data_IF_261974671197
#
_entry.id   IF_261974671197
#
_cell.length_a   1.000
_cell.length_b   1.000
_cell.length_c   1.000
_cell.angle_alpha   90.00
_cell.angle_beta   90.00
_cell.angle_gamma   90.00
#
_symmetry.space_group_name_H-M   'P 1'
#
loop_
_entity.id
_entity.type
_entity.pdbx_description
1 polymer ?
#
# COMPACT_ATOMS: atom_id res chain seq x y z
N UNK A 1 -3.53 24.12 30.09
CA UNK A 1 -3.93 22.55 29.40
C UNK A 1 -4.72 21.97 29.90
N UNK A 2 -5.69 22.39 31.35
CA UNK A 2 -6.43 21.17 31.53
C UNK A 2 -7.63 21.66 30.97
N UNK A 3 -8.32 23.08 30.34
CA UNK A 3 -9.67 23.14 30.42
C UNK A 3 -10.12 22.45 28.41
N UNK A 4 -8.79 22.02 27.57
CA UNK A 4 -8.90 21.52 26.44
C UNK A 4 -9.28 20.28 27.32
N UNK A 5 -8.65 19.34 27.80
CA UNK A 5 -8.82 18.01 28.45
C UNK A 5 -9.89 17.71 29.67
N UNK A 6 -10.73 19.10 30.12
CA UNK A 6 -11.76 18.71 30.47
C UNK A 6 -13.25 19.14 29.77
N UNK A 7 -13.01 19.86 28.63
CA UNK A 7 -14.27 20.15 27.61
C UNK A 7 -14.04 18.75 27.34
N UNK A 8 -13.15 17.92 26.38
CA UNK A 8 -13.33 16.87 25.77
C UNK A 8 -13.62 15.57 26.59
N UNK A 9 -13.53 15.89 27.83
CA UNK A 9 -14.02 14.33 28.32
C UNK A 9 -15.43 14.77 28.86
N UNK A 10 -16.09 16.45 29.07
CA UNK A 10 -17.48 16.02 29.25
C UNK A 10 -18.35 15.87 27.79
N UNK A 11 -17.44 16.67 26.47
CA UNK A 11 -17.99 16.09 24.96
C UNK A 11 -18.07 14.42 24.78
N UNK A 12 -17.34 13.80 25.20
CA UNK A 12 -17.44 12.46 25.44
C UNK A 12 -18.36 11.95 25.89
N UNK A 13 -18.48 12.49 27.51
CA UNK A 13 -19.57 12.07 28.21
C UNK A 13 -21.02 12.19 28.19
N UNK A 14 -21.18 13.27 27.42
CA UNK A 14 -22.14 14.35 26.74
C UNK A 14 -22.89 13.65 25.63
N UNK A 15 -21.92 12.76 24.85
CA UNK A 15 -22.53 12.38 23.57
C UNK A 15 -22.81 10.95 23.87
N UNK A 16 -21.57 10.25 24.65
CA UNK A 16 -21.40 8.69 24.84
C UNK A 16 -22.41 8.17 25.27
N UNK A 17 -23.17 8.79 26.07
CA UNK A 17 -24.19 8.14 27.47
C UNK A 17 -25.54 8.33 26.41
N UNK A 18 -26.19 9.38 25.80
CA UNK A 18 -27.56 9.52 25.23
C UNK A 18 -27.40 8.69 24.12
N UNK A 19 -26.42 8.55 23.29
CA UNK A 19 -26.13 8.11 22.21
C UNK A 19 -26.55 6.37 22.39
N UNK A 20 -25.74 5.93 23.58
CA UNK A 20 -25.98 4.61 24.01
C UNK A 20 -27.24 4.14 24.90
N UNK A 21 -27.97 5.10 25.80
CA UNK A 21 -29.24 5.00 26.09
C UNK A 21 -30.48 4.31 25.02
N UNK A 22 -30.25 5.54 24.03
CA UNK A 22 -30.84 5.50 22.69
C UNK A 22 -31.12 4.22 22.15
N UNK A 23 -29.72 4.01 21.59
CA UNK A 23 -29.72 2.78 20.95
C UNK A 23 -30.43 1.10 21.71
N UNK A 24 -30.13 1.67 23.02
CA UNK A 24 -30.74 0.47 24.01
C UNK A 24 -31.77 0.36 24.18
N UNK A 25 -32.50 1.72 24.02
CA UNK A 25 -34.14 1.95 23.88
C UNK A 25 -34.76 1.33 22.06
N UNK A 26 -33.71 1.72 20.92
CA UNK A 26 -34.20 1.21 19.45
C UNK A 26 -34.25 -0.33 19.31
N UNK A 27 -33.13 -0.91 20.11
CA UNK A 27 -32.93 -2.05 20.18
C UNK A 27 -34.26 -3.43 21.02
N UNK A 28 -35.04 -2.47 21.73
CA UNK A 28 -36.16 -2.99 22.80
C UNK A 28 -37.47 -2.54 21.61
N UNK A 29 -37.53 -1.88 20.81
CA UNK A 29 -38.60 -1.47 20.13
C UNK A 29 -38.38 -1.87 18.73
N UNK A 30 -37.24 -2.38 18.49
CA UNK A 30 -37.23 -2.46 16.76
C UNK A 30 -36.82 -4.31 16.82
N UNK A 31 -37.00 -5.36 16.10
CA UNK A 31 -36.65 -6.54 16.60
C UNK A 31 -35.58 -6.64 15.28
N UNK A 32 -35.64 -6.08 14.09
CA UNK A 32 -34.82 -6.47 13.27
C UNK A 32 -33.43 -5.60 13.89
N UNK A 33 -33.50 -4.60 14.72
CA UNK A 33 -32.55 -3.96 14.97
C UNK A 33 -31.54 -4.66 16.24
N UNK A 34 -32.58 -5.66 16.83
CA UNK A 34 -32.18 -6.61 18.23
C UNK A 34 -31.03 -7.38 17.28
N UNK A 35 -32.09 -8.03 16.26
CA UNK A 35 -31.21 -9.21 15.62
C UNK A 35 -29.98 -8.72 15.55
N UNK A 36 -29.58 -7.69 14.92
CA UNK A 36 -28.02 -6.51 14.29
C UNK A 36 -27.62 -6.87 15.21
N UNK A 37 -28.02 -6.15 16.67
CA UNK A 37 -27.06 -5.99 18.30
C UNK A 37 -26.40 -7.59 17.82
N UNK A 38 -28.04 -8.13 18.52
CA UNK A 38 -26.99 -9.53 19.06
C UNK A 38 -26.32 -10.40 17.80
N UNK A 39 -26.26 -10.49 16.76
CA UNK A 39 -25.57 -10.65 15.66
C UNK A 39 -24.13 -10.16 15.79
N UNK A 40 -23.94 -9.16 15.93
CA UNK A 40 -23.02 -8.28 16.37
C UNK A 40 -21.86 -8.81 17.33
N UNK A 41 -22.98 -8.59 18.74
CA UNK A 41 -22.59 -8.92 19.70
C UNK A 41 -21.79 -10.73 19.88
N UNK A 42 -22.56 -11.70 19.48
CA UNK A 42 -21.98 -12.81 19.09
C UNK A 42 -20.92 -12.84 18.58
N UNK A 43 -20.99 -12.24 17.18
CA UNK A 43 -20.01 -12.32 16.32
C UNK A 43 -18.32 -11.79 17.20
N UNK A 44 -18.36 -10.41 17.57
CA UNK A 44 -17.47 -10.04 18.67
C UNK A 44 -16.89 -11.55 19.60
N UNK A 45 -18.01 -11.46 20.37
CA UNK A 45 -18.06 -12.61 21.31
C UNK A 45 -16.81 -13.78 20.57
N UNK A 46 -17.24 -14.18 19.58
CA UNK A 46 -17.08 -15.44 19.26
C UNK A 46 -15.77 -15.35 18.64
N UNK A 47 -15.12 -14.20 18.28
CA UNK A 47 -14.07 -13.20 17.49
C UNK A 47 -13.00 -13.46 18.69
N UNK A 48 -12.91 -12.41 20.01
CA UNK A 48 -12.47 -12.43 21.15
C UNK A 48 -12.01 -13.67 22.18
N UNK A 49 -13.11 -14.65 22.03
CA UNK A 49 -12.21 -16.33 22.68
C UNK A 49 -11.93 -16.77 21.44
N UNK A 50 -11.76 -16.55 20.49
CA UNK A 50 -11.03 -17.17 19.18
C UNK A 50 -9.57 -16.40 19.67
N UNK A 51 -9.35 -15.27 19.31
CA UNK A 51 -8.36 -14.81 19.60
C UNK A 51 -7.34 -15.11 21.25
N UNK A 52 -8.37 -15.09 21.95
CA UNK A 52 -7.61 -15.63 23.19
C UNK A 52 -7.32 -17.08 23.18
N UNK A 53 -8.11 -17.82 23.19
CA UNK A 53 -7.67 -19.23 22.38
C UNK A 53 -6.74 -19.76 21.64
N UNK A 54 -6.69 -18.99 20.63
CA UNK A 54 -5.30 -18.70 19.44
C UNK A 54 -4.52 -18.39 20.30
N UNK A 55 -3.98 -17.55 20.90
CA UNK A 55 -2.82 -16.90 22.01
C UNK A 55 -2.40 -18.09 22.89
N UNK A 56 -3.27 -18.55 23.66
CA UNK A 56 -3.07 -19.43 24.41
C UNK A 56 -2.44 -20.68 23.81
N UNK A 57 -2.59 -21.12 22.77
CA UNK A 57 -2.37 -22.12 21.59
C UNK A 57 -0.46 -21.76 21.37
N UNK A 58 -0.80 -20.33 20.78
CA UNK A 58 0.39 -20.33 19.80
C UNK A 58 1.47 -20.37 20.86
N UNK A 59 1.21 -19.80 22.31
CA UNK A 59 2.17 -19.24 23.49
C UNK A 59 2.64 -21.53 23.55
N UNK A 60 1.67 -22.36 23.67
CA UNK A 60 1.77 -23.71 24.19
C UNK A 60 2.15 -24.14 23.31
N UNK A 61 1.92 -24.02 22.02
CA UNK A 61 2.57 -24.80 20.64
C UNK A 61 4.47 -24.57 20.77
N UNK A 62 4.72 -23.15 20.79
CA UNK A 62 5.89 -22.40 20.68
C UNK A 62 6.77 -23.03 22.03
N UNK A 63 6.06 -23.29 23.15
CA UNK A 63 6.58 -23.74 24.22
C UNK A 63 7.23 -25.26 24.22
N UNK A 64 6.41 -26.11 23.61
CA UNK A 64 5.84 -27.70 23.24
C UNK A 64 7.43 -27.73 22.02
N UNK A 65 7.55 -27.46 20.96
CA UNK A 65 8.50 -26.64 20.11
C UNK A 65 9.71 -26.59 20.70
N UNK A 66 9.97 -25.72 21.62
CA UNK A 66 11.11 -25.12 22.58
C UNK A 66 11.54 -26.69 23.55
N UNK A 67 10.48 -27.14 24.20
CA UNK A 67 11.02 -28.38 24.72
C UNK A 67 11.45 -29.57 24.13
N UNK A 68 10.99 -29.99 22.82
CA UNK A 68 10.96 -30.96 21.74
C UNK A 68 12.57 -30.36 21.09
N UNK A 69 12.70 -29.49 21.07
CA UNK A 69 13.99 -29.33 20.30
C UNK A 69 15.27 -29.48 21.35
N UNK A 70 15.21 -29.23 22.41
CA UNK A 70 15.95 -28.96 23.69
C UNK A 70 16.26 -30.46 24.23
N UNK A 71 15.40 -31.14 23.68
CA UNK A 71 15.30 -32.87 23.37
C UNK A 71 15.85 -33.82 22.87
N UNK A 72 15.58 -33.18 21.38
CA UNK A 72 16.41 -33.39 20.60
C UNK A 72 17.89 -33.09 19.96
N UNK A 73 18.58 -31.69 20.95
CA UNK A 73 19.73 -31.66 21.17
C UNK A 73 19.95 -32.23 22.27
N UNK A 74 19.58 -33.14 23.07
CA UNK A 74 20.40 -33.63 23.66
C UNK A 74 20.69 -35.45 23.15
N UNK A 75 19.93 -35.39 22.08
CA UNK A 75 20.32 -36.68 21.35
C UNK A 75 21.54 -36.79 19.85
N UNK A 76 21.71 -35.29 20.25
CA UNK A 76 22.67 -34.91 18.82
C UNK A 76 24.36 -35.22 19.25
N UNK A 77 24.78 -36.07 18.65
CA UNK A 77 26.41 -36.31 19.11
C UNK A 77 26.78 -35.16 18.59
N UNK A 78 28.15 -34.72 19.28
CA UNK A 78 28.62 -33.39 19.11
C UNK A 78 30.43 -33.67 18.59
N UNK A 79 30.06 -35.46 18.04
CA UNK A 79 31.91 -35.44 17.60
C UNK A 79 31.25 -36.68 16.73
N UNK A 80 31.86 -36.65 15.72
CA UNK A 80 32.04 -37.76 14.39
C UNK A 80 32.47 -38.98 14.52
N UNK A 81 31.44 -39.75 15.42
CA UNK A 81 31.99 -41.02 15.74
C UNK A 81 30.91 -42.03 14.96
N UNK A 82 31.36 -43.27 14.65
CA UNK A 82 30.42 -44.19 13.87
C UNK A 82 29.71 -44.43 14.57
N UNK A 83 28.41 -44.71 13.96
CA UNK A 83 26.65 -44.89 14.23
C UNK A 83 26.61 -46.27 14.64
N UNK A 84 26.22 -46.40 15.33
CA UNK A 84 26.02 -47.96 16.36
C UNK A 84 24.44 -48.43 15.70
N UNK A 85 23.78 -49.21 15.31
CA UNK A 85 22.52 -49.52 14.65
C UNK A 85 21.21 -49.22 15.34
N UNK A 86 22.25 -49.31 17.12
CA UNK A 86 21.15 -48.88 18.21
C UNK A 86 20.77 -47.73 18.36
N UNK A 87 21.54 -46.58 17.75
CA UNK A 87 21.83 -45.52 18.00
C UNK A 87 21.05 -44.54 17.16
N UNK A 88 20.91 -45.21 15.44
CA UNK A 88 20.10 -44.93 14.44
C UNK A 88 18.56 -45.21 14.47
N UNK A 89 18.37 -46.41 15.47
CA UNK A 89 16.82 -46.56 15.48
C UNK A 89 16.03 -45.57 16.56
N UNK A 90 16.94 -45.69 17.95
CA UNK A 90 16.81 -44.68 18.78
C UNK A 90 16.51 -43.02 17.92
N UNK A 91 16.88 -42.82 17.00
CA UNK A 91 17.05 -41.42 17.08
C UNK A 91 15.73 -41.15 15.68
N UNK A 92 15.37 -42.75 15.08
CA UNK A 92 14.21 -42.17 14.04
C UNK A 92 12.50 -42.87 14.49
N UNK A 93 12.63 -43.58 16.06
CA UNK A 93 11.65 -43.61 16.98
C UNK A 93 11.48 -41.71 17.58
N UNK A 94 12.39 -41.35 17.74
CA UNK A 94 12.39 -39.90 18.22
C UNK A 94 11.62 -38.96 17.08
N UNK A 95 12.31 -39.47 16.15
CA UNK A 95 11.65 -38.32 14.73
C UNK A 95 10.37 -38.75 14.86
N UNK A 96 10.32 -40.23 14.89
CA UNK A 96 8.68 -40.43 14.19
C UNK A 96 7.83 -40.13 15.46
N UNK A 97 8.02 -39.95 17.21
CA UNK A 97 7.49 -39.48 18.02
C UNK A 97 7.03 -38.01 17.67
N UNK A 98 8.26 -37.22 17.76
CA UNK A 98 8.44 -36.11 17.14
C UNK A 98 7.63 -35.31 16.17
N UNK A 99 7.10 -36.54 14.82
CA UNK A 99 6.41 -35.75 13.80
C UNK A 99 4.97 -36.53 14.31
N UNK A 100 4.57 -37.29 14.57
CA UNK A 100 3.46 -37.64 15.27
C UNK A 100 2.75 -36.54 16.17
N UNK A 101 3.78 -36.42 17.32
CA UNK A 101 3.36 -35.04 18.08
C UNK A 101 2.83 -33.69 17.41
N UNK A 102 3.83 -33.72 16.25
CA UNK A 102 3.40 -31.98 15.55
C UNK A 102 2.08 -32.21 14.78
N UNK A 103 1.52 -33.96 14.06
CA UNK A 103 0.49 -33.91 13.55
C UNK A 103 -0.76 -33.87 14.18
N UNK A 104 -0.68 -34.39 15.55
CA UNK A 104 -1.54 -34.15 16.17
C UNK A 104 -1.70 -32.89 16.86
N UNK A 105 -0.79 -32.04 16.83
CA UNK A 105 -0.85 -30.77 17.38
C UNK A 105 -1.32 -29.74 16.23
N UNK A 106 -0.99 -30.37 15.05
CA UNK A 106 -1.81 -29.70 14.15
C UNK A 106 -3.64 -29.82 13.73
N UNK A 107 -4.18 -30.73 14.33
CA UNK A 107 -5.55 -30.67 14.39
C UNK A 107 -6.43 -29.81 14.74
N UNK A 108 -6.98 -29.35 13.83
CA UNK A 108 -8.00 -28.09 14.21
C UNK A 108 -8.82 -28.45 14.97
N UNK A 109 -8.96 -28.08 16.31
CA UNK A 109 -10.10 -28.34 17.36
C UNK A 109 -11.10 -27.27 17.29
N UNK A 110 -12.46 -27.53 17.39
CA UNK A 110 -13.34 -26.44 17.02
C UNK A 110 -13.90 -26.11 18.35
N UNK A 111 -13.82 -24.98 18.87
CA UNK A 111 -14.36 -24.64 20.08
C UNK A 111 -15.82 -24.31 19.73
N UNK A 112 -16.68 -25.29 20.37
CA UNK A 112 -18.03 -24.58 20.64
C UNK A 112 -18.32 -23.52 21.70
N UNK A 113 -18.31 -21.92 20.92
CA UNK A 113 -18.64 -20.89 22.17
C UNK A 113 -19.32 -20.65 22.58
N UNK A 114 -20.09 -21.06 23.63
CA UNK A 114 -21.50 -20.41 24.14
C UNK A 114 -22.11 -19.45 23.51
N UNK A 115 -23.42 -19.04 23.55
CA UNK A 115 -23.49 -17.73 23.09
C UNK A 115 -24.09 -16.87 24.08
N UNK A 116 -23.65 -15.53 24.16
CA UNK A 116 -24.59 -14.73 24.99
C UNK A 116 -25.76 -14.47 25.48
N UNK A 117 -26.35 -14.38 26.56
CA UNK A 117 -27.23 -13.99 26.92
C UNK A 117 -27.58 -13.05 26.29
N UNK A 118 -28.93 -13.16 25.61
CA UNK A 118 -29.77 -11.99 24.88
C UNK A 118 -29.59 -10.84 25.35
N UNK A 119 -30.23 -10.25 26.69
CA UNK A 119 -29.95 -9.26 27.51
C UNK A 119 -28.39 -8.55 27.71
N UNK A 120 -27.22 -9.14 27.36
CA UNK A 120 -25.95 -9.13 27.45
C UNK A 120 -25.59 -8.53 26.34
N UNK A 121 -25.99 -9.12 25.48
CA UNK A 121 -26.02 -9.52 24.20
C UNK A 121 -26.27 -8.06 23.53
N UNK A 122 -27.51 -7.08 23.74
CA UNK A 122 -27.96 -5.97 23.03
C UNK A 122 -27.38 -5.13 23.96
N UNK A 123 -26.96 -5.17 25.02
CA UNK A 123 -25.79 -4.34 25.84
C UNK A 123 -24.69 -3.78 25.06
N UNK A 124 -23.92 -5.13 24.76
CA UNK A 124 -22.84 -5.03 24.09
C UNK A 124 -22.50 -4.96 22.89
N UNK A 125 -24.02 -5.02 22.37
CA UNK A 125 -24.15 -4.46 20.63
C UNK A 125 -24.17 -3.15 20.64
N UNK A 126 -24.89 -2.41 21.50
CA UNK A 126 -25.49 -0.93 21.41
C UNK A 126 -24.33 -0.67 21.63
N UNK A 127 -23.16 -0.79 23.18
CA UNK A 127 -22.19 -0.16 23.17
C UNK A 127 -21.25 0.01 22.17
N UNK A 128 -20.89 -1.36 21.39
CA UNK A 128 -20.01 -1.67 19.98
C UNK A 128 -20.48 -0.62 18.44
N UNK A 129 -21.99 -0.71 18.82
CA UNK A 129 -22.67 0.31 17.32
C UNK A 129 -22.43 1.95 18.21
N UNK A 130 -22.43 2.42 19.32
CA UNK A 130 -22.10 3.64 19.42
C UNK A 130 -20.43 3.88 19.47
N UNK A 131 -19.88 3.24 19.58
CA UNK A 131 -18.55 3.46 19.80
C UNK A 131 -18.02 3.17 18.28
N UNK A 132 -18.12 2.19 18.20
CA UNK A 132 -17.93 2.50 16.49
C UNK A 132 -18.12 3.12 15.71
N UNK A 133 -20.01 3.53 15.49
CA UNK A 133 -19.85 4.90 15.10
C UNK A 133 -19.16 6.23 15.98
N UNK A 134 -18.91 6.47 16.80
CA UNK A 134 -17.94 7.53 17.15
C UNK A 134 -16.88 7.86 16.85
N UNK A 135 -16.13 6.41 16.48
CA UNK A 135 -14.58 6.25 15.66
C UNK A 135 -14.31 6.32 14.13
N UNK A 136 -15.69 5.53 13.61
CA UNK A 136 -15.75 6.03 11.97
C UNK A 136 -15.55 7.66 11.93
N UNK A 137 -16.88 8.49 12.60
CA UNK A 137 -16.95 10.25 12.19
C UNK A 137 -16.03 10.13 12.73
N UNK A 138 -14.77 10.48 13.74
CA UNK A 138 -13.61 10.68 14.24
C UNK A 138 -12.92 10.06 13.42
N UNK A 139 -12.35 9.15 12.95
CA UNK A 139 -11.30 8.78 12.52
C UNK A 139 -11.83 8.85 10.75
N UNK A 140 -13.04 8.98 10.26
CA UNK A 140 -13.15 9.40 9.05
C UNK A 140 -13.27 11.33 8.64
N UNK A 141 -13.47 12.02 9.71
CA UNK A 141 -12.90 13.45 9.38
C UNK A 141 -11.65 13.48 9.68
N UNK A 142 -10.99 12.76 10.28
CA UNK A 142 -9.34 12.77 10.60
C UNK A 142 -8.55 12.35 9.07
N UNK A 143 -9.16 11.35 8.59
CA UNK A 143 -8.47 10.29 7.51
C UNK A 143 -9.37 11.55 6.00
N UNK A 144 -10.10 12.42 6.30
CA UNK A 144 -10.83 13.38 5.04
C UNK A 144 -10.08 14.08 5.15
N UNK A 145 -9.62 15.02 6.16
CA UNK A 145 -9.00 16.58 6.37
C UNK A 145 -7.38 15.89 6.50
N UNK A 146 -6.72 15.17 6.19
CA UNK A 146 -5.17 14.09 5.90
C UNK A 146 -5.34 14.06 4.49
N UNK A 147 -6.66 12.91 3.98
CA UNK A 147 -6.58 13.44 2.55
C UNK A 147 -6.95 14.77 1.32
N UNK A 148 -7.58 15.70 1.90
CA UNK A 148 -7.86 16.84 1.35
C UNK A 148 -6.65 17.49 1.63
N UNK A 149 -6.12 17.57 2.96
CA UNK A 149 -4.45 18.24 3.13
C UNK A 149 -2.87 17.67 2.46
N UNK A 150 -3.37 16.42 1.76
CA UNK A 150 -2.42 15.92 1.23
C UNK A 150 -2.14 16.51 0.15
N UNK A 151 -3.63 16.34 -0.35
CA UNK A 151 -4.08 17.02 -2.29
C UNK A 151 -3.02 18.50 -2.38
N UNK A 152 -3.30 19.43 -1.31
CA UNK A 152 -3.21 20.43 -0.97
C UNK A 152 -1.21 20.99 -1.16
N UNK A 153 -1.15 19.20 -0.66
CA UNK A 153 0.74 19.90 -0.38
C UNK A 153 1.28 19.17 -1.57
N UNK A 154 0.96 18.07 -2.54
CA UNK A 154 0.93 17.62 -3.75
C UNK A 154 1.29 18.52 -5.03
N UNK A 155 0.32 19.24 -5.32
CA UNK A 155 -0.29 20.68 -5.92
C UNK A 155 1.37 21.40 -5.38
N UNK A 156 1.47 22.00 -4.02
CA UNK A 156 2.64 23.05 -3.85
C UNK A 156 3.92 22.31 -3.87
N UNK A 157 4.35 21.02 -4.00
CA UNK A 157 5.23 20.36 -4.32
C UNK A 157 5.65 19.77 -5.62
N UNK A 158 4.26 20.00 -6.81
CA UNK A 158 4.84 19.99 -7.81
C UNK A 158 5.15 21.50 -8.61
N UNK A 159 4.60 22.01 -7.79
CA UNK A 159 5.15 23.82 -8.38
C UNK A 159 6.33 24.40 -8.11
N UNK A 160 6.66 23.72 -6.80
CA UNK A 160 7.95 24.12 -6.12
C UNK A 160 9.44 23.30 -6.94
N UNK A 161 8.83 22.02 -7.26
CA UNK A 161 9.89 21.15 -8.14
C UNK A 161 9.88 21.83 -9.76
N UNK A 162 9.10 22.42 -10.54
CA UNK A 162 8.57 22.80 -11.67
C UNK A 162 9.62 24.06 -11.77
N UNK A 163 9.49 24.65 -10.70
CA UNK A 163 10.52 25.94 -10.82
C UNK A 163 11.84 25.16 -10.68
N UNK A 164 12.23 24.71 -9.85
CA UNK A 164 13.28 23.93 -9.48
C UNK A 164 14.11 23.66 -10.87
N UNK A 165 13.19 22.95 -11.53
CA UNK A 165 13.38 22.45 -13.05
C UNK A 165 13.36 23.48 -13.98
N UNK A 166 13.26 24.82 -13.91
CA UNK A 166 13.16 25.93 -14.95
C UNK A 166 14.24 26.53 -14.49
N UNK A 167 14.32 26.61 -13.31
CA UNK A 167 15.94 27.21 -12.67
C UNK A 167 17.05 26.38 -13.15
N UNK A 168 17.04 25.15 -14.01
CA UNK A 168 18.00 24.23 -13.57
C UNK A 168 18.34 24.36 -15.54
N UNK A 169 17.24 24.09 -15.68
CA UNK A 169 17.04 24.62 -17.27
C UNK A 169 17.92 26.22 -17.73
N UNK A 170 17.66 26.74 -17.06
CA UNK A 170 17.94 28.73 -17.46
C UNK A 170 19.40 28.52 -16.65
N UNK A 171 19.94 28.16 -15.98
CA UNK A 171 21.38 28.04 -15.60
C UNK A 171 21.99 27.08 -16.66
N UNK A 172 21.95 25.61 -17.62
CA UNK A 172 22.36 25.03 -18.17
C UNK A 172 22.41 25.96 -19.65
N UNK A 173 21.30 26.80 -19.98
CA UNK A 173 21.44 27.21 -21.14
C UNK A 173 22.31 28.22 -21.17
N UNK A 174 22.49 29.13 -19.54
CA UNK A 174 23.46 29.95 -19.55
C UNK A 174 24.96 29.20 -19.63
N UNK A 175 25.09 28.40 -19.26
CA UNK A 175 26.25 27.92 -19.05
C UNK A 175 26.95 27.65 -20.56
N UNK A 176 25.91 26.79 -22.02
CA UNK A 176 26.30 26.71 -22.74
C UNK A 176 26.08 28.08 -23.88
N UNK A 177 25.69 28.73 -23.58
CA UNK A 177 25.81 30.59 -24.12
C UNK A 177 27.17 30.42 -23.73
N UNK A 178 27.76 30.85 -22.30
CA UNK A 178 28.77 30.97 -22.26
C UNK A 178 30.04 30.36 -22.98
N UNK A 179 29.62 29.05 -23.16
CA UNK A 179 30.33 27.93 -24.01
C UNK A 179 31.09 28.21 -25.52
N UNK A 180 29.59 29.13 -26.01
CA UNK A 180 29.75 29.48 -27.37
C UNK A 180 30.57 30.53 -27.70
N UNK A 181 30.00 31.38 -26.81
CA UNK A 181 31.06 32.72 -26.62
C UNK A 181 32.28 32.78 -27.03
N UNK A 182 32.81 31.93 -25.89
CA UNK A 182 34.52 31.65 -25.76
C UNK A 182 34.98 30.72 -26.90
N UNK A 183 34.55 29.97 -27.30
CA UNK A 183 34.45 29.41 -29.04
C UNK A 183 34.80 30.68 -29.99
N UNK A 184 33.49 31.82 -30.42
CA UNK A 184 33.88 33.08 -30.90
C UNK A 184 34.96 33.22 -30.61
N UNK A 185 34.92 34.13 -29.15
CA UNK A 185 36.32 34.83 -29.14
C UNK A 185 37.29 34.60 -29.53
N UNK A 186 37.51 32.87 -29.21
CA UNK A 186 39.22 32.08 -29.58
C UNK A 186 39.26 32.30 -31.42
N UNK A 187 37.62 32.08 -31.96
CA UNK A 187 37.82 32.19 -33.85
C UNK A 187 38.57 33.22 -33.51
N UNK A 188 37.94 34.64 -33.12
CA UNK A 188 38.51 35.88 -33.87
C UNK A 188 39.95 36.10 -33.41
N UNK A 189 40.27 35.68 -32.12
CA UNK A 189 41.69 35.98 -31.91
C UNK A 189 42.64 34.96 -32.93
N UNK A 190 42.10 33.71 -33.27
CA UNK A 190 42.72 33.53 -34.51
C UNK A 190 43.12 33.87 -35.43
N UNK A 191 42.47 34.82 -36.25
CA UNK A 191 42.14 35.78 -37.21
C UNK A 191 42.40 36.43 -37.11
N UNK A 192 42.84 37.25 -36.05
CA UNK A 192 43.69 38.43 -35.13
C UNK A 192 44.96 38.24 -34.68
N UNK A 193 45.67 37.13 -35.54
CA UNK A 193 47.07 36.91 -34.71
C UNK A 193 48.35 37.49 -34.87
N UNK A 194 48.24 38.84 -34.71
CA UNK A 194 49.37 40.00 -34.11
C UNK A 194 49.21 40.69 -33.28
N UNK A 195 49.17 40.41 -32.23
CA UNK A 195 49.08 41.07 -30.46
C UNK A 195 50.01 39.67 -29.87
N UNK A 196 50.98 40.57 -28.73
CA UNK A 196 51.87 40.04 -28.14
C UNK A 196 50.95 39.04 -27.08
N UNK A 197 51.87 37.55 -26.85
CA UNK A 197 51.22 36.66 -25.57
C UNK A 197 51.62 36.75 -24.13
N UNK A 198 50.19 37.39 -24.10
CA UNK A 198 49.55 37.10 -22.67
C UNK A 198 48.80 36.07 -21.64
N UNK A 199 49.19 35.43 -21.11
CA UNK A 199 48.96 34.65 -20.31
C UNK A 199 47.20 34.19 -20.83
N UNK A 200 47.04 33.43 -21.26
CA UNK A 200 45.65 32.94 -21.45
C UNK A 200 44.98 31.88 -20.05
N UNK A 201 45.33 32.43 -19.27
CA UNK A 201 44.31 31.37 -18.46
C UNK A 201 42.82 31.32 -18.89
N UNK A 202 42.36 29.96 -19.24
CA UNK A 202 41.76 29.48 -19.12
C UNK A 202 40.35 30.30 -19.16
N UNK A 203 39.16 31.06 -19.56
CA UNK A 203 38.53 32.35 -19.43
C UNK A 203 37.30 31.42 -17.96
N UNK A 204 36.87 30.26 -18.64
CA UNK A 204 35.76 30.25 -18.11
C UNK A 204 36.40 28.65 -16.77
N UNK A 205 36.06 28.52 -15.31
CA UNK A 205 36.07 27.53 -14.79
C UNK A 205 36.38 26.15 -15.25
N UNK A 206 36.47 25.24 -14.55
CA UNK A 206 36.36 24.06 -15.06
C UNK A 206 34.86 23.74 -14.48
N UNK A 207 34.10 24.15 -13.94
CA UNK A 207 32.72 23.82 -13.39
C UNK A 207 31.74 24.08 -14.26
N UNK A 208 31.67 25.21 -15.67
CA UNK A 208 30.71 25.55 -16.85
C UNK A 208 30.96 24.27 -17.69
N UNK A 209 32.24 23.25 -17.74
CA UNK A 209 32.09 21.95 -18.50
C UNK A 209 31.90 20.83 -17.91
N UNK A 210 31.62 20.69 -16.60
CA UNK A 210 30.99 19.65 -15.72
C UNK A 210 29.20 19.59 -16.12
N UNK A 211 29.31 19.32 -16.91
CA UNK A 211 27.46 18.63 -17.10
C UNK A 211 27.23 17.73 -16.13
N UNK A 212 26.13 18.17 -15.01
CA UNK A 212 26.16 17.47 -13.76
C UNK A 212 26.44 15.79 -14.17
N UNK A 213 27.12 15.96 -13.36
CA UNK A 213 27.34 13.76 -12.91
C UNK A 213 26.04 13.43 -13.04
N UNK A 214 25.59 12.31 -13.68
CA UNK A 214 24.11 11.81 -13.24
C UNK A 214 23.60 12.14 -11.80
N UNK A 215 22.55 12.47 -11.58
CA UNK A 215 22.26 12.74 -10.45
C UNK A 215 22.10 10.56 -9.86
N UNK A 216 23.06 11.63 -8.58
CA UNK A 216 23.16 9.82 -7.77
C UNK A 216 21.72 9.53 -7.06
N UNK A 217 20.78 8.94 -7.46
CA UNK A 217 19.83 9.06 -6.87
C UNK A 217 20.01 8.60 -5.39
N UNK A 218 19.21 9.52 -4.45
CA UNK A 218 19.84 9.39 -3.18
C UNK A 218 18.82 8.02 -3.20
N UNK A 219 19.69 6.55 -2.19
CA UNK A 219 19.37 5.75 -1.72
C UNK A 219 18.27 6.09 -1.00
N UNK A 220 17.22 5.77 -0.95
CA UNK A 220 15.80 5.93 -0.62
C UNK A 220 15.93 5.18 1.34
N UNK A 221 16.37 5.56 2.21
CA UNK A 221 16.37 4.69 3.37
C UNK A 221 15.41 3.92 3.16
N UNK A 222 15.91 2.54 3.55
CA UNK A 222 14.66 1.46 3.63
C UNK A 222 14.30 1.60 5.21
N UNK A 223 13.28 2.54 5.43
CA UNK A 223 12.60 2.74 6.28
C UNK A 223 11.87 1.97 6.53
N UNK A 224 11.28 1.53 7.59
CA UNK A 224 10.21 0.88 7.93
C UNK A 224 9.02 0.55 7.27
N UNK A 225 8.53 2.22 6.82
CA UNK A 225 7.29 2.46 6.05
C UNK A 225 7.16 1.29 4.33
N UNK A 226 8.87 0.65 4.04
CA UNK A 226 9.18 -0.17 2.64
C UNK A 226 9.01 -1.74 3.43
N UNK A 227 8.83 -1.55 4.45
CA UNK A 227 8.88 -2.86 5.27
C UNK A 227 7.46 -3.25 5.02
N UNK A 228 6.60 -1.81 5.20
CA UNK A 228 4.98 -2.49 5.81
C UNK A 228 4.33 -2.68 3.96
N UNK A 229 4.84 -1.67 2.96
CA UNK A 229 4.75 -2.13 1.81
C UNK A 229 4.70 -3.03 1.42
N UNK A 230 5.71 -4.17 1.57
CA UNK A 230 6.43 -5.37 0.73
C UNK A 230 4.91 -6.43 1.38
N UNK A 231 4.32 -6.08 2.76
CA UNK A 231 3.35 -7.19 3.53
C UNK A 231 2.33 -6.35 2.63
N UNK A 232 1.33 -5.85 2.03
CA UNK A 232 0.64 -5.09 1.53
C UNK A 232 0.55 -4.79 0.11
N UNK A 233 1.82 -5.85 -0.78
CA UNK A 233 1.56 -5.77 -1.89
C UNK A 233 0.63 -7.05 -2.76
N UNK A 234 -0.77 -7.02 -2.50
CA UNK A 234 -1.81 -7.42 -3.01
C UNK A 234 -2.41 -6.70 -4.26
N UNK A 235 -1.85 -7.02 -5.57
CA UNK A 235 -2.64 -7.57 -6.70
C UNK A 235 -1.86 -6.11 -7.61
N UNK A 236 -0.66 -5.92 -7.96
CA UNK A 236 -0.38 -5.33 -9.31
C UNK A 236 0.42 -6.14 -9.99
N UNK A 237 0.01 -6.57 -11.21
CA UNK A 237 0.43 -7.38 -12.45
C UNK A 237 0.58 -6.24 -13.41
N UNK A 238 1.82 -6.84 -14.42
CA UNK A 238 1.75 -6.11 -15.65
C UNK A 238 2.40 -4.69 -15.70
N UNK A 239 3.21 -4.36 -16.12
CA UNK A 239 4.09 -4.74 -17.48
C UNK A 239 5.34 -4.47 -17.57
N UNK A 240 6.45 -4.48 -18.58
CA UNK A 240 6.93 -4.25 -19.72
C UNK A 240 8.47 -5.12 -19.02
N UNK A 241 8.83 -6.21 -20.35
CA UNK A 241 10.18 -6.26 -20.98
C UNK A 241 10.01 -6.22 -22.65
N UNK A 242 10.88 -5.68 -23.18
CA UNK A 242 11.65 -5.16 -24.55
C UNK A 242 12.57 -5.67 -24.83
N UNK A 243 12.37 -6.91 -26.18
CA UNK A 243 13.09 -6.74 -27.19
C UNK A 243 14.62 -7.68 -27.28
N UNK A 244 14.73 -8.39 -27.83
CA UNK A 244 15.90 -8.21 -28.92
C UNK A 244 15.54 -9.13 -30.30
N UNK A 245 15.19 -7.97 -31.71
CA UNK A 245 15.32 -8.10 -32.86
C UNK A 245 16.50 -9.35 -33.18
N UNK A 246 16.84 -10.12 -34.59
CA UNK A 246 17.17 -9.63 -35.79
C UNK A 246 16.55 -9.66 -36.87
N UNK A 247 16.37 -8.17 -37.62
CA UNK A 247 16.81 -8.06 -39.18
C UNK A 247 16.46 -9.11 -40.08
N UNK A 248 15.80 -8.98 -41.34
CA UNK A 248 15.98 -8.51 -42.56
C UNK A 248 15.14 -8.48 -43.46
N UNK A 249 14.36 -7.58 -44.24
CA UNK A 249 13.96 -6.99 -45.40
C UNK A 249 14.06 -8.21 -46.81
N UNK A 250 13.61 -8.59 -48.12
CA UNK A 250 12.26 -7.72 -48.51
C UNK A 250 11.51 -9.09 -49.73
N UNK A 251 10.47 -8.61 -49.97
CA UNK A 251 9.57 -8.71 -51.06
C UNK A 251 8.27 -8.58 -51.75
N UNK A 252 8.08 -7.41 -51.35
CA UNK A 252 7.20 -7.05 -53.11
C UNK A 252 6.22 -8.42 -53.96
N UNK A 253 5.27 -7.51 -53.82
CA UNK A 253 3.72 -7.99 -54.67
C UNK A 253 2.72 -7.57 -55.03
N UNK A 254 2.29 -6.44 -55.70
CA UNK A 254 0.64 -6.36 -56.27
C UNK A 254 -0.05 -7.67 -56.12
N UNK A 255 -1.27 -7.28 -55.59
CA UNK A 255 -2.72 -7.07 -56.72
C UNK A 255 -3.53 -7.04 -55.56
N UNK A 256 -4.22 -5.65 -56.03
CA UNK A 256 -5.88 -5.67 -55.70
C UNK A 256 -6.36 -6.37 -57.53
N UNK A 257 -7.78 -6.70 -57.75
CA UNK A 257 -9.10 -6.05 -57.77
C UNK A 257 -10.19 -6.62 -57.39
N UNK A 258 -11.17 -6.31 -57.38
CA UNK A 258 -12.71 -6.46 -57.52
C UNK A 258 -13.47 -7.46 -56.83
N UNK A 259 -14.97 -7.32 -56.37
CA UNK A 259 -15.60 -6.66 -56.45
C UNK A 259 -16.91 -6.72 -55.90
N UNK A 260 -17.99 -5.82 -55.48
CA UNK A 260 -18.96 -6.45 -55.54
C UNK A 260 -19.44 -5.17 -54.51
N UNK A 261 -21.03 -4.09 -54.82
CA UNK A 261 -22.18 -3.67 -54.25
C UNK A 261 -22.86 -3.57 -55.50
N UNK A 262 -24.20 -3.54 -55.12
CA UNK A 262 -25.16 -2.58 -54.64
C UNK A 262 -26.13 -2.63 -54.22
N UNK A 263 -26.87 -1.99 -53.79
CA UNK A 263 -28.13 -0.82 -53.52
C UNK A 263 -29.49 -2.33 -52.75
N UNK A 264 -30.25 -1.34 -51.83
CA UNK A 264 -30.85 -0.44 -52.00
C UNK A 264 -31.99 -0.03 -50.66
N UNK A 265 -31.95 1.51 -50.53
CA UNK A 265 -33.22 2.06 -49.67
C UNK A 265 -33.99 1.49 -48.32
N UNK A 266 -34.94 2.29 -47.82
CA UNK A 266 -34.74 3.43 -47.61
C UNK A 266 -35.72 4.29 -46.31
N UNK A 267 -36.15 5.29 -45.76
CA UNK A 267 -37.10 5.37 -45.18
C UNK A 267 -36.77 6.12 -43.33
N UNK A 268 -36.41 7.37 -43.06
CA UNK A 268 -37.11 7.93 -42.61
C UNK A 268 -38.58 8.22 -42.00
N UNK A 269 -38.76 8.90 -41.28
CA UNK A 269 -38.76 10.03 -40.46
C UNK A 269 -39.22 9.70 -38.88
N UNK A 270 -38.45 10.93 -38.13
CA UNK A 270 -38.80 12.14 -36.93
C UNK A 270 -40.58 11.87 -36.50
N UNK A 271 -40.68 11.93 -35.50
CA UNK A 271 -41.45 12.71 -34.79
C UNK A 271 -41.71 13.21 -33.32
N UNK A 272 -41.14 14.37 -32.59
CA UNK A 272 -41.83 14.96 -31.92
C UNK A 272 -42.69 16.32 -32.80
N UNK A 273 -43.13 16.96 -32.16
CA UNK A 273 -43.16 17.83 -30.66
C UNK A 273 -44.37 18.18 -29.47
N UNK A 274 -44.03 18.99 -28.63
CA UNK A 274 -44.71 19.96 -28.09
C UNK A 274 -45.91 20.01 -27.89
N UNK A 275 -46.89 20.29 -26.51
CA UNK A 275 -47.26 21.88 -26.16
C UNK A 275 -47.68 21.36 -24.36
N UNK A 276 -47.74 22.19 -23.78
CA UNK A 276 -48.33 22.77 -22.79
C UNK A 276 -49.82 22.91 -22.61
N UNK A 277 -50.78 22.21 -21.51
CA UNK A 277 -51.51 23.16 -20.63
C UNK A 277 -52.35 22.90 -19.53
N UNK A 278 -52.48 23.48 -18.48
CA UNK A 278 -53.15 24.22 -17.58
C UNK A 278 -53.73 23.29 -16.51
N UNK A 279 -53.94 23.25 -15.41
CA UNK A 279 -55.02 23.16 -14.14
C UNK A 279 -55.40 21.53 -13.61
N UNK A 280 -55.37 21.70 -12.42
CA UNK A 280 -56.35 22.08 -11.10
C UNK A 280 -55.38 22.02 -9.82
#
# INVERSE_FOLDING_TARGET
MSLTLKLSSLAIRTLSKPIASQIKAQAREHERFRKICVSMAQALHRFDMRLRLGSIRDTAASQRQAAAAAEARKHKPTIPTVRNAADTKAAEDAEAKAKAAAEEAAKPIHYRIRPLSESKAIESGANFISESFLFLVAGGLILFESWRSRNKESTRREGVEGRLVDLEQSEQAAREALVALEKELLQLRAKHSDLPKLSTKRILSPEIYEQPAEPDMPEAPQGWLSRISSYISFGQSAETTIEPMPNTQPTTGNAAPATETPDQSAVSASQTPSSASKSS
#
